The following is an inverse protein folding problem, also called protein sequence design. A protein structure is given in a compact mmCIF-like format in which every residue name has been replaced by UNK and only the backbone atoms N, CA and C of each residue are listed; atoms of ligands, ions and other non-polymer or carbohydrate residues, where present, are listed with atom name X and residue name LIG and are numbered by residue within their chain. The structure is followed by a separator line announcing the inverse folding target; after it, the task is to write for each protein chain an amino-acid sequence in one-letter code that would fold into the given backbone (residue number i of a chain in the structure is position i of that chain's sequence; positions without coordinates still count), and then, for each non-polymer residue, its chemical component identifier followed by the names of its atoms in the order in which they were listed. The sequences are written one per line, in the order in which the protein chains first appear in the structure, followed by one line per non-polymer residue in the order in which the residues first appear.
data_IF_092869770351
#
_entry.id   IF_092869770351
#
_cell.length_a   1.000
_cell.length_b   1.000
_cell.length_c   1.000
_cell.angle_alpha   90.00
_cell.angle_beta   90.00
_cell.angle_gamma   90.00
#
_symmetry.space_group_name_H-M   'P 1'
#
loop_
_entity.id
_entity.type
_entity.pdbx_description
1 polymer ?
#
# COMPACT_ATOMS: atom_id res chain seq x y z
N UNK A 1 19.83 13.39 -25.46
CA UNK A 1 17.95 12.87 -24.89
C UNK A 1 18.85 11.42 -24.95
N UNK A 2 18.61 10.34 -23.78
CA UNK A 2 19.26 9.53 -23.37
C UNK A 2 17.96 9.17 -22.95
N UNK A 3 17.09 8.13 -23.68
CA UNK A 3 16.54 6.98 -23.25
C UNK A 3 17.01 6.01 -22.36
N UNK A 4 17.47 6.21 -21.07
CA UNK A 4 17.81 5.24 -20.51
C UNK A 4 16.32 4.47 -19.98
N UNK A 5 16.71 2.90 -20.48
CA UNK A 5 15.74 2.27 -20.01
C UNK A 5 15.42 2.92 -18.22
N UNK A 6 14.04 2.74 -18.21
CA UNK A 6 13.50 3.49 -17.13
C UNK A 6 13.41 1.73 -16.15
N UNK A 7 14.02 1.63 -15.20
CA UNK A 7 14.22 0.55 -14.26
C UNK A 7 13.21 0.12 -13.62
N UNK A 8 12.38 -1.06 -14.88
CA UNK A 8 11.29 -1.50 -14.64
C UNK A 8 11.59 -2.74 -13.69
N UNK A 9 13.05 -3.24 -13.64
CA UNK A 9 13.32 -4.24 -12.87
C UNK A 9 13.03 -3.18 -11.17
N UNK A 10 13.10 -2.45 -10.58
CA UNK A 10 12.88 -1.79 -9.71
C UNK A 10 11.77 -1.92 -9.27
N UNK A 11 10.71 -1.30 -10.41
CA UNK A 11 9.05 -1.77 -10.30
C UNK A 11 8.84 -3.09 -9.92
N UNK A 12 9.00 -4.22 -10.62
CA UNK A 12 9.17 -5.61 -10.52
C UNK A 12 9.63 -6.12 -9.03
N UNK A 13 10.81 -5.22 -8.53
CA UNK A 13 11.25 -5.38 -7.29
C UNK A 13 10.12 -5.33 -6.50
N UNK A 14 10.19 -3.98 -6.09
CA UNK A 14 9.15 -3.67 -5.14
C UNK A 14 7.31 -4.05 -5.26
N UNK A 15 6.96 -4.75 -6.53
CA UNK A 15 5.80 -5.15 -6.10
C UNK A 15 5.85 -7.00 -6.24
N UNK A 16 7.12 -7.23 -6.34
CA UNK A 16 7.29 -8.68 -5.88
C UNK A 16 7.67 -8.55 -4.24
N UNK A 17 8.27 -8.53 -3.69
CA UNK A 17 8.89 -7.61 -2.22
C UNK A 17 7.81 -7.48 -1.21
N UNK A 18 6.85 -6.67 -1.23
CA UNK A 18 6.16 -6.71 -0.53
C UNK A 18 4.91 -8.05 -0.37
N UNK A 19 4.73 -8.47 -1.08
CA UNK A 19 3.86 -9.60 -0.79
C UNK A 19 4.76 -10.83 -0.53
N UNK A 20 5.98 -10.76 -0.88
CA UNK A 20 7.17 -11.41 -0.55
C UNK A 20 7.02 -11.67 1.30
N UNK A 21 7.36 -9.94 1.61
CA UNK A 21 7.51 -9.65 3.30
C UNK A 21 6.51 -9.97 4.09
N UNK A 22 5.32 -10.03 3.17
CA UNK A 22 3.59 -10.22 3.86
C UNK A 22 4.01 -11.65 4.73
N UNK A 23 4.08 -12.31 3.33
CA UNK A 23 4.09 -13.88 3.59
C UNK A 23 5.10 -14.30 4.45
N UNK A 24 6.43 -13.68 4.27
CA UNK A 24 7.38 -14.10 6.05
C UNK A 24 6.60 -13.46 6.99
N UNK A 25 6.00 -12.52 7.27
CA UNK A 25 5.33 -12.04 8.49
C UNK A 25 4.45 -13.03 8.97
N UNK A 26 3.89 -13.40 7.95
CA UNK A 26 2.67 -14.45 8.12
C UNK A 26 2.87 -15.82 8.98
N UNK A 27 4.69 -16.07 8.67
CA UNK A 27 5.40 -16.99 9.22
C UNK A 27 6.08 -17.05 10.51
N UNK A 28 6.17 -15.60 10.67
CA UNK A 28 7.23 -14.89 12.30
C UNK A 28 5.96 -15.63 13.00
N UNK A 29 6.89 -15.96 13.96
CA UNK A 29 6.54 -16.35 15.53
C UNK A 29 7.07 -15.64 17.00
N UNK A 30 8.02 -14.93 16.75
CA UNK A 30 9.04 -14.09 17.60
C UNK A 30 8.88 -12.76 16.84
N UNK A 31 9.25 -11.89 18.56
CA UNK A 31 9.10 -10.59 17.93
C UNK A 31 10.52 -9.60 17.41
N UNK A 32 11.77 -10.72 17.84
CA UNK A 32 13.12 -10.45 17.07
C UNK A 32 13.56 -10.58 15.70
N UNK A 33 12.58 -11.18 14.77
CA UNK A 33 12.15 -12.03 13.46
C UNK A 33 11.56 -10.69 12.89
N UNK A 34 10.78 -10.17 13.55
CA UNK A 34 10.18 -8.50 13.43
C UNK A 34 10.55 -7.71 12.82
N UNK A 35 11.85 -8.36 13.76
CA UNK A 35 12.77 -6.45 13.82
C UNK A 35 13.54 -6.45 12.79
N UNK A 36 14.16 -8.09 12.43
CA UNK A 36 14.95 -8.18 11.36
C UNK A 36 14.26 -8.05 9.76
N UNK A 37 12.89 -8.06 9.95
CA UNK A 37 12.34 -8.37 8.74
C UNK A 37 11.98 -6.28 8.65
N UNK A 38 11.71 -6.09 9.43
CA UNK A 38 12.09 -4.28 9.63
C UNK A 38 13.31 -3.48 9.47
N UNK A 39 14.45 -4.51 9.49
CA UNK A 39 15.38 -3.54 9.26
C UNK A 39 16.37 -4.07 7.59
N UNK A 40 15.22 -5.25 7.38
CA UNK A 40 15.62 -5.70 6.16
C UNK A 40 14.94 -4.63 4.80
N UNK A 41 13.67 -4.19 5.83
CA UNK A 41 12.80 -3.62 4.85
C UNK A 41 13.52 -2.24 4.57
N UNK A 42 13.92 -1.47 5.88
CA UNK A 42 14.86 -0.09 6.12
C UNK A 42 15.98 -0.27 4.95
N UNK A 43 16.23 -1.47 5.16
CA UNK A 43 17.74 -1.43 3.92
C UNK A 43 17.58 -1.46 2.17
N UNK A 44 16.20 -2.37 2.43
CA UNK A 44 15.67 -2.34 0.86
C UNK A 44 15.62 -1.10 0.79
N UNK A 45 14.66 -0.22 1.16
CA UNK A 45 13.86 1.40 1.35
C UNK A 45 15.23 1.75 0.57
N UNK A 46 16.16 1.92 1.74
CA UNK A 46 17.49 2.89 1.65
C UNK A 46 18.13 2.54 0.00
N UNK A 47 18.36 1.16 -0.40
CA UNK A 47 19.06 1.28 -1.40
C UNK A 47 17.90 1.33 -2.32
N UNK A 48 16.46 1.18 -2.76
CA UNK A 48 16.06 1.88 -4.11
C UNK A 48 16.12 2.72 -3.36
N UNK A 49 15.82 3.75 -2.52
CA UNK A 49 15.75 5.87 -2.78
C UNK A 49 17.18 6.01 -2.91
N UNK A 50 18.35 5.34 -2.68
CA UNK A 50 19.98 5.70 -3.59
C UNK A 50 19.59 5.90 -4.86
N UNK A 51 18.41 5.12 -5.73
CA UNK A 51 18.56 5.39 -7.38
C UNK A 51 17.26 6.37 -7.60
N UNK A 52 16.66 6.61 -6.55
CA UNK A 52 15.42 7.73 -7.09
C UNK A 52 16.28 9.19 -6.26
N UNK A 53 16.31 10.26 -7.25
CA UNK A 53 16.63 12.02 -7.48
C UNK A 53 16.46 12.74 -6.26
N UNK A 54 17.28 12.99 -5.59
CA UNK A 54 17.34 13.82 -4.58
C UNK A 54 15.47 14.09 -3.74
N UNK A 55 15.06 14.81 -4.66
CA UNK A 55 13.67 15.39 -4.47
C UNK A 55 12.77 14.31 -3.99
N UNK A 56 12.63 13.14 -4.84
CA UNK A 56 12.11 12.23 -4.44
C UNK A 56 12.13 11.37 -3.63
N UNK A 57 13.86 11.15 -3.25
CA UNK A 57 14.68 10.88 -2.13
C UNK A 57 13.60 11.18 -1.01
N UNK A 58 13.49 12.61 -0.71
CA UNK A 58 13.26 13.21 0.95
C UNK A 58 11.62 13.68 0.67
N UNK A 59 10.80 13.56 -0.20
CA UNK A 59 9.56 12.81 -0.34
C UNK A 59 8.95 11.67 0.18
N UNK A 60 9.95 10.47 -0.18
CA UNK A 60 9.62 9.30 0.49
C UNK A 60 10.07 9.34 1.96
N UNK A 61 11.17 9.59 2.51
CA UNK A 61 11.34 9.84 3.72
C UNK A 61 10.09 10.58 4.78
N UNK A 62 10.12 12.06 3.91
CA UNK A 62 8.58 12.63 4.55
C UNK A 62 7.55 11.66 4.85
N UNK A 63 7.01 10.69 3.55
CA UNK A 63 6.37 9.97 3.92
C UNK A 63 6.40 8.72 4.43
N UNK A 64 7.66 8.40 5.12
CA UNK A 64 7.96 7.21 6.00
C UNK A 64 7.41 8.02 7.47
N UNK A 65 8.40 9.15 7.80
CA UNK A 65 7.79 9.90 8.82
C UNK A 65 6.17 10.42 9.02
N UNK A 66 5.61 10.51 8.11
CA UNK A 66 3.64 11.00 8.36
C UNK A 66 3.28 9.90 8.63
N UNK A 67 3.45 8.41 7.70
CA UNK A 67 3.20 7.08 7.84
C UNK A 67 2.94 6.47 9.12
N UNK A 68 4.23 6.79 9.78
CA UNK A 68 4.46 6.41 11.09
C UNK A 68 3.58 6.69 12.20
N UNK A 69 3.30 8.64 12.18
CA UNK A 69 2.65 9.03 12.93
C UNK A 69 1.25 8.95 12.91
N UNK A 70 0.70 8.03 11.55
CA UNK A 70 -0.89 7.98 11.01
C UNK A 70 -0.89 6.62 11.85
N UNK A 71 0.01 5.86 11.73
CA UNK A 71 0.41 4.35 12.07
C UNK A 71 0.13 4.42 13.56
N UNK A 72 1.30 5.11 14.44
CA UNK A 72 1.01 5.08 15.43
C UNK A 72 -0.67 5.74 16.45
N UNK A 73 -0.73 6.84 15.33
CA UNK A 73 -2.44 7.35 16.29
C UNK A 73 -3.53 6.62 15.57
N UNK A 74 -3.02 5.75 14.48
CA UNK A 74 -4.72 5.09 14.15
C UNK A 74 -4.36 3.62 14.93
N UNK A 75 -3.53 3.41 15.19
CA UNK A 75 -3.22 2.01 16.20
C UNK A 75 -3.44 2.29 17.61
N UNK A 76 -2.59 3.66 18.55
CA UNK A 76 -3.24 3.60 20.17
C UNK A 76 -4.36 4.44 20.21
N UNK A 77 -4.54 5.34 19.22
CA UNK A 77 -5.84 6.55 19.62
C UNK A 77 -7.19 6.09 18.95
N UNK A 78 -7.13 4.96 17.62
CA UNK A 78 -8.29 4.95 16.62
C UNK A 78 -8.70 3.48 17.17
N UNK A 79 -7.57 2.21 17.37
CA UNK A 79 -7.89 0.87 18.08
C UNK A 79 -7.90 0.04 16.44
N UNK A 80 -8.60 0.83 15.07
CA UNK A 80 -8.22 0.41 13.84
C UNK A 80 -7.73 -0.74 13.55
N UNK A 81 -6.24 -0.78 13.88
CA UNK A 81 -5.27 -1.81 13.03
C UNK A 81 -5.10 -2.80 14.26
N UNK A 82 -5.74 -4.40 14.69
CA UNK A 82 -5.44 -5.32 15.29
C UNK A 82 -4.38 -6.07 14.80
N UNK A 83 -2.91 -5.66 14.94
CA UNK A 83 -2.31 -6.79 14.60
C UNK A 83 -1.33 -7.97 16.11
N UNK A 84 -1.19 -8.64 14.97
CA UNK A 84 -0.92 -10.09 15.20
C UNK A 84 -0.27 -10.01 16.87
N UNK A 85 0.85 -9.54 16.85
CA UNK A 85 1.42 -9.40 18.12
C UNK A 85 1.57 -7.88 19.15
N UNK A 86 0.22 -7.55 19.27
CA UNK A 86 -0.43 -5.91 19.70
C UNK A 86 0.92 -5.20 19.54
N UNK A 87 1.89 -4.88 18.43
CA UNK A 87 3.06 -3.98 18.04
C UNK A 87 2.84 -3.84 16.92
N UNK A 88 3.08 -2.43 16.19
CA UNK A 88 3.32 -1.80 15.18
C UNK A 88 4.91 -2.97 14.85
N UNK A 89 4.45 -3.74 13.31
CA UNK A 89 5.65 -4.30 13.11
C UNK A 89 6.45 -3.12 12.51
N UNK A 90 7.79 -2.76 12.50
CA UNK A 90 8.72 -2.22 12.28
C UNK A 90 9.05 -1.99 10.87
N UNK A 91 8.70 -2.94 9.57
CA UNK A 91 8.89 -2.78 8.35
C UNK A 91 7.39 -2.05 7.47
N UNK A 92 6.27 -1.54 8.76
CA UNK A 92 5.35 -0.91 8.46
C UNK A 92 5.57 0.25 7.71
N UNK A 93 6.52 1.41 8.54
CA UNK A 93 6.60 2.52 7.92
C UNK A 93 7.50 2.63 6.91
N UNK A 94 8.99 1.81 6.64
CA UNK A 94 9.46 1.42 5.52
C UNK A 94 8.84 0.94 4.26
N UNK A 95 7.40 0.28 4.72
CA UNK A 95 6.81 -0.13 3.74
C UNK A 95 6.19 0.53 2.81
N UNK A 96 5.47 1.39 3.66
CA UNK A 96 4.60 2.92 3.25
C UNK A 96 5.86 3.67 2.31
N UNK A 97 6.79 4.00 2.44
CA UNK A 97 7.61 4.51 1.63
C UNK A 97 8.19 3.55 0.42
N UNK A 98 8.27 2.10 0.18
CA UNK A 98 8.53 1.46 -0.63
C UNK A 98 7.13 1.52 -1.64
N UNK A 99 5.84 1.56 -1.46
CA UNK A 99 4.74 1.82 -1.99
C UNK A 99 4.72 3.19 -2.25
N UNK A 100 4.73 4.64 -2.12
CA UNK A 100 5.35 5.81 -2.24
C UNK A 100 6.18 5.72 -3.76
N UNK A 101 7.80 5.33 -3.50
CA UNK A 101 8.58 4.91 -4.30
C UNK A 101 8.08 4.21 -5.33
N UNK A 102 7.54 3.03 -5.45
CA UNK A 102 6.29 2.30 -6.71
C UNK A 102 5.51 3.70 -7.07
N UNK A 103 5.06 4.13 -6.48
CA UNK A 103 3.97 5.12 -7.11
C UNK A 103 4.47 6.28 -8.07
N UNK A 104 5.51 6.53 -7.53
CA UNK A 104 6.34 7.60 -7.95
C UNK A 104 7.32 6.84 -9.36
N UNK A 105 7.86 5.64 -9.50
CA UNK A 105 8.31 5.09 -10.79
C UNK A 105 7.12 4.99 -12.02
N UNK A 106 5.91 4.32 -11.64
CA UNK A 106 5.04 3.63 -12.03
C UNK A 106 4.09 4.71 -12.59
N UNK A 107 3.70 5.82 -12.28
CA UNK A 107 4.09 7.22 -12.94
C UNK A 107 4.37 7.82 -13.95
N UNK A 108 5.58 7.54 -13.89
CA UNK A 108 6.15 7.95 -15.54
C UNK A 108 6.32 6.79 -16.17
N UNK A 109 5.84 5.97 -16.22
CA UNK A 109 5.89 4.79 -17.32
C UNK A 109 4.90 5.66 -18.45
N UNK A 110 5.44 4.85 -19.51
CA UNK A 110 5.19 5.75 -21.07
C UNK A 110 3.57 4.97 -21.20
N UNK A 111 3.16 3.76 -20.73
CA UNK A 111 1.43 3.91 -20.69
C UNK A 111 0.59 4.56 -20.41
N UNK A 112 0.65 5.22 -18.99
CA UNK A 112 0.54 5.71 -18.30
C UNK A 112 0.30 7.24 -18.49
N UNK A 113 1.68 7.67 -19.13
CA UNK A 113 1.49 8.82 -20.26
C UNK A 113 0.80 8.77 -21.22
N UNK A 114 0.83 7.92 -22.20
CA UNK A 114 -0.14 7.92 -23.33
C UNK A 114 -1.76 7.23 -23.07
N UNK A 115 -1.93 6.65 -22.32
CA UNK A 115 -3.66 6.47 -21.87
C UNK A 115 -4.23 7.21 -21.09
N UNK A 116 -3.75 8.45 -20.00
CA UNK A 116 -4.00 8.88 -19.01
C UNK A 116 -5.62 8.47 -18.43
N UNK A 117 -6.36 9.27 -19.64
CA UNK A 117 -7.88 9.51 -18.87
C UNK A 117 -8.80 8.01 -18.98
N UNK A 118 -8.05 6.93 -19.92
CA UNK A 118 -8.43 5.83 -20.14
C UNK A 118 -8.49 5.17 -18.57
N UNK A 119 -6.85 4.80 -18.51
CA UNK A 119 -6.84 4.55 -17.36
C UNK A 119 -7.33 5.12 -16.24
N UNK A 120 -7.00 6.44 -15.80
CA UNK A 120 -7.73 7.17 -14.68
C UNK A 120 -9.10 6.73 -14.65
N UNK A 121 -10.38 6.49 -15.75
CA UNK A 121 -11.32 5.93 -15.30
C UNK A 121 -11.31 4.41 -15.21
N UNK A 122 -10.72 3.60 -16.18
CA UNK A 122 -10.45 1.90 -15.59
C UNK A 122 -10.34 1.51 -14.23
N UNK A 123 -9.31 2.39 -13.89
CA UNK A 123 -9.09 2.38 -12.06
C UNK A 123 -10.21 2.83 -11.11
N UNK A 124 -10.58 4.25 -11.66
CA UNK A 124 -11.86 4.48 -10.87
C UNK A 124 -12.93 3.44 -11.07
N UNK A 125 -13.24 2.55 -12.18
CA UNK A 125 -14.35 1.71 -12.38
C UNK A 125 -14.22 0.70 -11.78
N UNK A 126 -12.68 -0.03 -11.20
CA UNK A 126 -12.61 -1.49 -10.64
C UNK A 126 -12.11 -0.64 -9.26
N UNK A 127 -12.06 0.51 -8.89
CA UNK A 127 -12.45 0.73 -7.35
C UNK A 127 -13.85 1.09 -6.96
N UNK A 128 -14.30 1.48 -8.01
CA UNK A 128 -16.18 1.94 -7.28
C UNK A 128 -16.05 0.06 -7.45
N UNK A 129 -16.48 -0.53 -8.15
CA UNK A 129 -16.85 -2.34 -8.46
C UNK A 129 -15.91 -2.63 -6.91
N UNK A 130 -15.43 -2.62 -6.85
CA UNK A 130 -14.31 -2.58 -5.49
C UNK A 130 -15.27 -2.82 -4.40
N UNK A 131 -15.33 -1.41 -4.02
CA UNK A 131 -15.94 -0.82 -3.03
C UNK A 131 -17.54 -1.33 -3.28
N UNK A 132 -18.44 -1.80 -4.13
CA UNK A 132 -19.65 -2.30 -3.83
C UNK A 132 -19.51 -3.43 -3.82
N UNK A 133 -18.79 -4.29 -4.16
CA UNK A 133 -18.52 -5.92 -3.96
C UNK A 133 -18.04 -5.68 -2.62
N UNK A 134 -17.16 -4.95 -1.83
CA UNK A 134 -16.91 -5.03 -0.20
C UNK A 134 -18.34 -5.02 0.20
N UNK A 135 -19.29 -3.91 -0.05
CA UNK A 135 -20.40 -3.48 0.76
C UNK A 135 -21.99 -4.50 0.60
N UNK A 136 -21.32 -5.80 -0.71
CA UNK A 136 -22.97 -6.16 -1.08
C UNK A 136 -22.32 -7.53 -0.63
N UNK A 137 -20.97 -8.02 -1.58
CA UNK A 137 -21.39 -9.44 -1.72
C UNK A 137 -19.96 -10.26 -0.47
N UNK A 138 -18.65 -9.40 -0.14
CA UNK A 138 -18.10 -9.40 1.07
C UNK A 138 -19.45 -9.81 2.23
N UNK A 139 -20.07 -9.03 2.57
CA UNK A 139 -20.84 -9.45 4.00
C UNK A 139 -21.51 -10.62 3.79
N UNK A 140 -21.94 -11.40 2.25
CA UNK A 140 -23.05 -12.62 2.05
C UNK A 140 -21.83 -13.67 2.15
N UNK A 141 -20.83 -13.32 1.34
CA UNK A 141 -19.65 -14.43 1.73
C UNK A 141 -18.54 -14.59 2.76
N UNK A 142 -18.68 -13.64 3.71
CA UNK A 142 -17.37 -13.55 5.27
C UNK A 142 -18.39 -13.22 6.31
N UNK A 143 -19.61 -12.55 6.26
CA UNK A 143 -20.02 -11.86 7.02
C UNK A 143 -19.57 -10.61 7.17
N UNK A 144 -18.32 -9.88 6.66
CA UNK A 144 -17.53 -8.56 6.97
C UNK A 144 -18.18 -7.78 6.06
N UNK A 145 -18.34 -6.38 6.12
CA UNK A 145 -18.46 -5.32 5.69
C UNK A 145 -17.34 -4.37 5.42
N UNK A 146 -16.68 -4.10 4.50
CA UNK A 146 -15.68 -3.03 4.14
C UNK A 146 -16.03 -1.79 4.19
N UNK A 147 -16.74 -1.41 5.33
CA UNK A 147 -16.81 0.02 5.70
C UNK A 147 -15.82 1.12 5.48
N UNK A 148 -14.30 0.20 5.66
CA UNK A 148 -13.38 1.39 5.38
C UNK A 148 -13.20 1.81 3.87
N UNK A 149 -13.13 0.61 2.56
CA UNK A 149 -12.68 0.80 1.48
C UNK A 149 -13.85 1.72 1.26
N UNK A 150 -15.29 1.73 1.23
CA UNK A 150 -16.38 2.63 0.60
C UNK A 150 -16.28 4.03 1.49
N UNK A 151 -15.73 4.26 2.89
CA UNK A 151 -15.52 5.72 2.98
C UNK A 151 -13.92 6.00 2.05
N UNK A 152 -13.48 5.54 2.05
CA UNK A 152 -11.94 6.15 1.30
C UNK A 152 -11.98 6.48 -0.33
N UNK A 153 -12.68 5.47 -0.87
CA UNK A 153 -13.80 5.14 -2.19
C UNK A 153 -13.82 6.88 -2.64
N UNK A 154 -14.75 7.69 -2.07
CA UNK A 154 -15.28 8.75 -2.93
C UNK A 154 -13.96 10.04 -2.41
N UNK A 155 -12.98 9.71 -2.00
CA UNK A 155 -11.78 10.51 -1.56
C UNK A 155 -10.86 10.23 -2.28
N UNK A 156 -10.56 9.13 -2.63
CA UNK A 156 -9.79 8.13 -4.18
C UNK A 156 -10.12 8.75 -5.26
N UNK A 157 -11.78 9.10 -5.33
CA UNK A 157 -11.97 9.39 -6.39
C UNK A 157 -12.29 10.68 -6.67
N UNK A 158 -12.15 11.57 -5.89
CA UNK A 158 -11.84 13.03 -5.82
C UNK A 158 -10.20 13.37 -6.52
N UNK A 159 -9.36 12.79 -5.43
CA UNK A 159 -8.08 13.09 -5.72
C UNK A 159 -7.89 12.67 -6.82
N UNK A 160 -8.31 11.42 -8.11
CA UNK A 160 -8.06 10.84 -9.18
C UNK A 160 -8.46 11.67 -10.23
N UNK A 161 -9.73 12.18 -10.35
CA UNK A 161 -10.34 13.15 -10.99
C UNK A 161 -9.73 14.70 -11.00
N UNK A 162 -9.37 15.09 -9.77
CA UNK A 162 -8.60 16.61 -9.74
C UNK A 162 -6.89 16.97 -9.81
N UNK A 163 -6.34 15.54 -9.25
CA UNK A 163 -4.98 15.96 -8.93
C UNK A 163 -4.37 15.80 -10.16
N UNK A 164 -3.69 16.80 -10.79
CA UNK A 164 -2.33 16.82 -11.96
C UNK A 164 -1.71 15.69 -11.36
N UNK A 165 -1.66 15.31 -10.09
CA UNK A 165 -0.41 13.70 -9.82
C UNK A 165 -1.56 12.68 -9.67
N UNK A 166 -2.54 12.52 -10.12
CA UNK A 166 -3.85 11.14 -10.64
C UNK A 166 -2.76 10.05 -10.49
N UNK A 167 -1.63 9.75 -11.51
CA UNK A 167 -1.04 8.50 -11.76
C UNK A 167 -0.38 7.95 -10.42
N UNK A 168 -0.16 9.11 -9.30
CA UNK A 168 0.31 8.75 -8.71
C UNK A 168 -0.95 7.62 -7.25
N UNK A 169 -1.85 8.25 -7.39
CA UNK A 169 -2.66 7.42 -6.54
C UNK A 169 -3.43 6.59 -7.02
N UNK A 170 -3.24 6.54 -8.37
CA UNK A 170 -3.53 5.31 -9.57
C UNK A 170 -2.32 4.28 -8.85
N UNK A 171 -1.22 4.12 -9.39
CA UNK A 171 -0.18 3.19 -9.18
C UNK A 171 -0.24 2.59 -7.38
N UNK A 172 -0.77 3.35 -6.13
CA UNK A 172 -1.06 3.40 -4.93
C UNK A 172 -2.14 2.58 -4.80
N UNK A 173 -3.42 2.44 -5.66
CA UNK A 173 -4.49 1.97 -5.12
C UNK A 173 -4.14 0.56 -5.88
N UNK A 174 -3.09 0.29 -6.79
CA UNK A 174 -3.13 -1.01 -7.38
C UNK A 174 -2.26 -1.66 -6.10
N UNK A 175 -1.74 -1.25 -6.01
CA UNK A 175 -0.35 -2.04 -5.22
C UNK A 175 -0.82 -2.10 -3.38
N UNK A 176 -1.70 -1.07 -2.87
CA UNK A 176 -2.45 -1.16 -1.79
C UNK A 176 -3.32 -2.47 -2.00
N UNK A 177 -4.31 -2.37 -2.99
CA UNK A 177 -5.23 -3.91 -3.64
C UNK A 177 -4.47 -4.94 -3.46
N UNK A 178 -2.83 -5.18 -4.28
CA UNK A 178 -2.27 -6.42 -3.48
C UNK A 178 -1.79 -6.87 -1.85
N UNK A 179 -1.62 -5.57 -1.89
CA UNK A 179 -1.51 -5.27 0.39
C UNK A 179 -2.39 -5.78 0.80
N UNK A 180 -3.67 -5.58 0.16
CA UNK A 180 -5.26 -6.04 0.80
C UNK A 180 -5.27 -7.63 0.78
N UNK A 181 -5.22 -7.82 -0.51
CA UNK A 181 -5.71 -9.74 -0.50
C UNK A 181 -4.48 -10.31 0.11
N UNK A 182 -3.04 -9.65 -0.21
CA UNK A 182 -1.94 -10.83 0.67
C UNK A 182 -1.98 -11.12 1.78
N UNK A 183 -2.04 -9.67 2.73
CA UNK A 183 -2.68 -9.26 3.70
C UNK A 183 -3.03 -10.27 4.70
N UNK A 184 -4.85 -9.87 4.09
CA UNK A 184 -5.58 -10.74 4.70
C UNK A 184 -6.07 -12.40 4.92
N UNK A 185 -5.47 -12.59 3.33
CA UNK A 185 -5.23 -14.07 3.21
C UNK A 185 -4.13 -14.62 4.09
N UNK A 186 -2.92 -13.70 4.27
CA UNK A 186 -1.60 -14.13 5.24
C UNK A 186 -2.46 -13.75 6.86
N UNK A 187 -3.34 -13.25 7.32
CA UNK A 187 -3.58 -13.04 8.29
C UNK A 187 -2.54 -12.07 9.24
N UNK A 188 -2.20 -10.94 8.15
CA UNK A 188 -0.92 -10.32 8.40
C UNK A 188 -1.33 -8.93 9.63
N UNK A 189 -2.65 -8.94 9.15
CA UNK A 189 -3.39 -7.59 9.14
C UNK A 189 -4.94 -7.88 9.04
N UNK A 190 -5.82 -7.09 9.72
CA UNK A 190 -7.37 -7.25 9.31
C UNK A 190 -8.17 -5.92 9.36
N UNK A 191 -8.58 -5.44 8.45
CA UNK A 191 -8.94 -3.92 8.41
C UNK A 191 -10.55 -3.90 8.59
N UNK A 192 -11.21 -4.46 9.76
CA UNK A 192 -12.15 -4.56 10.34
C UNK A 192 -12.07 -5.86 11.52
N UNK A 193 -12.25 -5.29 12.53
CA UNK A 193 -12.82 -5.81 14.03
C UNK A 193 -14.17 -6.47 13.71
N UNK A 194 -14.10 -7.94 13.82
CA UNK A 194 -15.15 -8.75 14.06
C UNK A 194 -15.74 -8.46 14.98
N UNK A 195 -16.78 -8.02 14.85
CA UNK A 195 -18.47 -7.94 15.48
C UNK A 195 -18.61 -9.46 15.71
N UNK A 196 -18.42 -10.35 16.22
CA UNK A 196 -18.70 -11.40 15.38
C UNK A 196 -17.61 -12.66 17.02
N UNK A 197 -18.16 -12.54 18.20
CA UNK A 197 -17.78 -13.93 18.76
C UNK A 197 -16.99 -14.23 19.64
N UNK A 198 -16.45 -13.90 20.77
CA UNK A 198 -16.66 -14.71 21.90
C UNK A 198 -16.64 -13.78 23.22
#
# INVERSE_FOLDING_TARGET
MAKGLQPYWLQAYLLLYIPVGLFADSRITAVWQQYLLGALTFLALYLAALKAPKEQRMQVWVCVAVATGFEIFSSLIWGIYAYRLHNVPLFVPPGHGLVYLFGLLAAQTPIVTRYRRRLAYAILAVAGAWAVLGLTVLPVVTGRIDVQGAMCFPVFAYFLLRSPRWPLFAAIFIIVSELEIVGTTGRCFCCSRSTGGA
#
